data_IF_801544249916
#
_entry.id   IF_801544249916
#
_cell.length_a   1.000
_cell.length_b   1.000
_cell.length_c   1.000
_cell.angle_alpha   90.00
_cell.angle_beta   90.00
_cell.angle_gamma   90.00
#
_symmetry.space_group_name_H-M   'P 1'
#
loop_
_entity.id
_entity.type
_entity.pdbx_description
1 polymer ?
#
# COMPACT_ATOMS: atom_id res chain seq x y z
N UNK A 1 1.28 -22.93 16.55
CA UNK A 1 0.13 -22.60 15.92
C UNK A 1 0.53 -21.37 14.97
N UNK A 2 0.23 -21.79 13.36
CA UNK A 2 0.63 -20.61 12.52
C UNK A 2 -0.66 -19.39 12.27
N UNK A 3 -0.58 -18.58 12.27
CA UNK A 3 -1.59 -17.23 12.41
C UNK A 3 -2.08 -17.61 11.14
N UNK A 4 -3.65 -17.54 11.07
CA UNK A 4 -4.78 -17.44 9.56
C UNK A 4 -3.84 -16.82 8.98
N UNK A 5 -3.87 -16.87 7.39
CA UNK A 5 -3.31 -16.28 6.08
C UNK A 5 -4.26 -15.18 6.41
N UNK A 6 -3.61 -13.91 6.19
CA UNK A 6 -3.89 -13.09 5.63
C UNK A 6 -5.24 -12.85 4.25
N UNK A 7 -5.58 -11.62 3.34
CA UNK A 7 -6.21 -11.60 2.69
C UNK A 7 -4.67 -11.56 1.48
N UNK A 8 -3.95 -10.94 2.09
CA UNK A 8 -2.75 -10.74 1.18
C UNK A 8 -1.59 -11.79 1.02
N UNK A 9 -1.43 -12.70 1.66
CA UNK A 9 -0.91 -14.13 1.79
C UNK A 9 -1.55 -14.86 0.99
N UNK A 10 -3.34 -14.96 1.22
CA UNK A 10 -3.88 -15.78 0.29
C UNK A 10 -3.89 -15.54 -1.22
N UNK A 11 -4.21 -14.42 -1.82
CA UNK A 11 -3.49 -13.94 -2.81
C UNK A 11 -1.97 -13.71 -3.27
N UNK A 12 -0.95 -13.71 -2.72
CA UNK A 12 -0.06 -14.04 -3.12
C UNK A 12 0.28 -15.64 -3.27
N UNK A 13 0.09 -16.58 -2.29
CA UNK A 13 0.31 -17.54 -2.65
C UNK A 13 -0.57 -18.22 -4.02
N UNK A 14 -2.05 -17.83 -4.32
CA UNK A 14 -2.72 -18.01 -5.30
C UNK A 14 -2.53 -17.96 -6.56
N UNK A 15 -1.64 -16.66 -6.86
CA UNK A 15 -0.96 -16.10 -8.27
C UNK A 15 0.45 -16.82 -8.35
N UNK A 16 1.52 -16.95 -6.81
CA UNK A 16 2.41 -18.32 -7.00
C UNK A 16 2.32 -19.83 -7.43
N UNK A 17 0.81 -20.30 -6.91
CA UNK A 17 0.59 -21.67 -7.47
C UNK A 17 -0.12 -21.98 -9.11
N UNK A 18 -0.38 -20.67 -9.23
CA UNK A 18 -1.28 -20.83 -10.85
C UNK A 18 0.30 -20.14 -11.93
N UNK A 19 1.15 -19.99 -11.25
CA UNK A 19 2.69 -19.08 -11.78
C UNK A 19 2.49 -17.55 -13.01
N UNK A 20 1.48 -17.04 -11.94
CA UNK A 20 0.93 -15.78 -12.53
C UNK A 20 1.72 -14.68 -11.69
N UNK A 21 1.95 -13.54 -11.98
CA UNK A 21 2.75 -12.60 -11.67
C UNK A 21 1.36 -11.51 -11.16
N UNK A 22 1.54 -11.17 -9.55
CA UNK A 22 0.31 -9.92 -9.48
C UNK A 22 0.65 -8.19 -10.38
N UNK A 23 -0.89 -7.87 -10.23
CA UNK A 23 -0.74 -6.67 -10.93
C UNK A 23 -0.99 -6.27 -9.70
N UNK A 24 -0.43 -4.85 -9.40
CA UNK A 24 -0.31 -3.67 -8.08
C UNK A 24 -0.64 -2.54 -9.10
N UNK A 25 -2.03 -2.32 -8.67
CA UNK A 25 -2.37 -0.63 -9.02
C UNK A 25 -2.89 0.63 -8.02
N UNK A 26 -1.46 1.29 -7.90
CA UNK A 26 -1.66 2.86 -6.80
C UNK A 26 -2.56 4.00 -7.39
N UNK A 27 -3.64 4.42 -6.73
CA UNK A 27 -4.18 5.19 -6.58
C UNK A 27 -3.78 6.33 -5.28
N UNK A 28 -4.28 7.49 -5.01
CA UNK A 28 -4.08 8.99 -4.01
C UNK A 28 -5.70 9.09 -3.70
N UNK A 29 -5.83 8.93 -2.58
CA UNK A 29 -7.34 8.10 -2.06
C UNK A 29 -7.56 9.87 -1.73
N UNK A 30 -9.16 9.58 -2.59
CA UNK A 30 -9.94 10.94 -2.52
C UNK A 30 -9.34 12.34 -3.72
N UNK A 31 -8.49 11.76 -5.07
CA UNK A 31 -8.26 12.57 -6.21
C UNK A 31 -9.53 11.58 -7.33
N UNK A 32 -9.90 12.25 -7.72
CA UNK A 32 -10.52 13.65 -7.37
C UNK A 32 -11.25 13.88 -6.29
N UNK A 33 -11.93 12.78 -6.04
CA UNK A 33 -13.10 12.74 -4.85
C UNK A 33 -12.96 11.15 -4.26
N UNK A 34 -13.62 10.89 -3.21
CA UNK A 34 -13.65 9.59 -2.28
C UNK A 34 -14.67 8.78 -2.99
N UNK A 35 -16.05 9.33 -3.62
CA UNK A 35 -16.75 8.60 -4.30
C UNK A 35 -16.10 7.71 -6.06
N UNK A 36 -15.50 8.64 -6.19
CA UNK A 36 -14.42 8.62 -7.62
C UNK A 36 -13.42 7.54 -7.41
N UNK A 37 -12.76 7.36 -6.34
CA UNK A 37 -11.79 6.63 -5.68
C UNK A 37 -12.19 5.35 -5.13
N UNK A 38 -13.38 5.33 -5.09
CA UNK A 38 -14.00 4.07 -4.68
C UNK A 38 -14.88 3.58 -6.26
N UNK A 39 -15.28 4.26 -7.17
CA UNK A 39 -15.79 3.87 -8.35
C UNK A 39 -14.07 2.82 -9.30
N UNK A 40 -13.29 3.73 -9.15
CA UNK A 40 -11.94 3.47 -9.67
C UNK A 40 -11.44 1.72 -9.52
N UNK A 41 -11.18 1.83 -7.85
CA UNK A 41 -11.31 0.74 -7.32
C UNK A 41 -11.81 -0.82 -7.43
N UNK A 42 -12.94 -0.31 -7.66
CA UNK A 42 -13.63 -1.57 -8.56
C UNK A 42 -13.82 -2.01 -9.71
N UNK A 43 -13.28 -0.92 -10.19
CA UNK A 43 -12.90 -0.81 -12.03
C UNK A 43 -11.84 -1.66 -12.17
N UNK A 44 -10.64 -1.12 -11.04
CA UNK A 44 -9.39 -1.71 -11.14
C UNK A 44 -9.42 -3.52 -10.81
N UNK A 45 -10.04 -3.80 -9.77
CA UNK A 45 -10.27 -5.01 -10.04
C UNK A 45 -10.98 -5.65 -11.03
N UNK A 46 -12.05 -5.21 -11.35
CA UNK A 46 -13.16 -6.01 -12.58
C UNK A 46 -12.14 -5.96 -13.66
N UNK A 47 -10.94 -5.02 -14.20
CA UNK A 47 -10.24 -5.10 -14.94
C UNK A 47 -9.10 -6.17 -15.00
N UNK A 48 -8.81 -6.60 -13.66
CA UNK A 48 -8.22 -7.93 -13.52
C UNK A 48 -6.67 -7.42 -12.54
N UNK A 49 -6.85 -6.32 -11.77
CA UNK A 49 -5.81 -5.69 -10.69
C UNK A 49 -6.44 -6.47 -9.24
N UNK A 50 -5.08 -7.40 -8.93
CA UNK A 50 -4.71 -7.99 -8.01
C UNK A 50 -4.67 -7.67 -6.83
N UNK A 51 -3.95 -6.85 -6.59
CA UNK A 51 -3.84 -5.80 -4.85
C UNK A 51 -3.90 -4.28 -5.31
N UNK A 52 -4.64 -3.63 -4.39
CA UNK A 52 -4.85 -2.26 -4.75
C UNK A 52 -4.00 -1.98 -3.46
N UNK A 53 -3.27 0.19 -3.99
CA UNK A 53 -2.57 0.25 -3.32
C UNK A 53 -3.25 1.67 -3.14
N UNK A 54 -3.51 1.97 -1.63
CA UNK A 54 -4.00 3.55 -1.58
C UNK A 54 -2.81 4.61 -0.72
N UNK A 55 -2.45 5.55 -1.38
CA UNK A 55 -1.96 7.09 -1.15
C UNK A 55 -2.86 7.55 -0.23
N UNK A 56 -2.29 7.52 0.99
CA UNK A 56 -2.46 8.81 1.91
C UNK A 56 -2.35 10.30 1.81
N UNK A 57 -3.45 10.95 1.35
CA UNK A 57 -2.73 12.32 0.75
C UNK A 57 -2.19 13.20 1.89
N UNK A 58 -0.81 13.39 1.41
CA UNK A 58 0.23 14.47 2.59
C UNK A 58 0.60 15.65 1.52
N UNK A 59 1.06 16.61 2.49
CA UNK A 59 1.49 17.87 1.83
C UNK A 59 2.73 18.10 1.42
N UNK A 60 3.68 17.21 1.52
CA UNK A 60 4.73 16.98 1.49
C UNK A 60 5.33 15.78 1.13
N UNK A 61 5.08 15.20 -0.14
CA UNK A 61 4.95 14.04 -0.67
C UNK A 61 6.48 13.77 -1.49
N UNK A 62 7.46 13.83 -0.79
CA UNK A 62 8.89 13.84 -1.14
C UNK A 62 9.57 12.74 -1.79
N UNK A 63 8.76 11.68 -1.76
CA UNK A 63 9.54 10.12 -2.86
C UNK A 63 8.21 10.08 -4.21
N UNK A 64 7.30 11.29 -4.34
CA UNK A 64 6.53 10.55 -5.24
C UNK A 64 7.00 12.09 -6.68
N UNK A 65 6.59 11.55 -7.67
CA UNK A 65 6.95 12.38 -8.83
C UNK A 65 5.19 13.39 -9.38
N UNK A 66 5.59 14.66 -9.72
CA UNK A 66 4.60 16.00 -9.99
C UNK A 66 2.88 15.68 -9.94
N UNK A 67 3.01 14.37 -10.97
CA UNK A 67 1.91 13.86 -11.16
C UNK A 67 1.33 13.36 -9.99
N UNK A 68 1.89 12.45 -8.80
CA UNK A 68 1.30 12.13 -8.02
C UNK A 68 1.05 13.15 -6.82
N UNK A 69 2.15 14.12 -6.54
CA UNK A 69 2.20 15.30 -6.02
C UNK A 69 0.55 16.19 -5.94
N UNK A 70 0.61 16.32 -7.34
CA UNK A 70 -0.72 16.81 -7.92
C UNK A 70 -1.98 16.55 -7.42
N UNK A 71 -2.07 14.70 -7.27
CA UNK A 71 -2.97 13.65 -7.08
C UNK A 71 -2.87 13.92 -5.28
N UNK A 72 -2.32 13.92 -4.60
CA UNK A 72 -1.82 14.42 -3.40
C UNK A 72 -2.44 15.66 -2.76
N UNK A 73 -2.63 17.18 -4.05
CA UNK A 73 -3.01 18.36 -3.38
C UNK A 73 -4.43 18.26 -3.88
N UNK A 74 -5.33 17.57 -4.58
CA UNK A 74 -6.12 17.32 -5.28
C UNK A 74 -7.28 16.82 -4.15
N UNK A 75 -6.72 15.87 -3.59
CA UNK A 75 -7.57 15.20 -2.34
C UNK A 75 -7.53 15.65 -1.04
N UNK A 76 -6.12 16.79 -1.02
CA UNK A 76 -6.08 17.64 0.08
C UNK A 76 -6.95 18.61 -0.13
N UNK A 77 -7.22 19.28 -0.96
CA UNK A 77 -8.12 20.37 -1.34
C UNK A 77 -9.46 19.46 -0.73
N UNK A 78 -9.90 18.56 -0.82
CA UNK A 78 -11.21 17.77 -0.49
C UNK A 78 -11.21 17.41 0.96
N UNK A 79 -10.25 17.73 1.63
CA UNK A 79 -10.14 17.93 3.24
C UNK A 79 -10.03 16.15 3.45
N UNK A 80 -9.77 15.20 2.35
CA UNK A 80 -9.42 13.68 2.76
C UNK A 80 -8.61 13.52 3.56
N UNK A 81 -9.39 12.92 5.17
CA UNK A 81 -8.45 12.67 5.85
C UNK A 81 -8.22 10.97 5.98
N UNK A 82 -7.37 10.02 6.60
CA UNK A 82 -7.02 9.23 7.09
C UNK A 82 -8.31 7.89 7.57
N UNK A 83 -9.37 8.69 8.02
CA UNK A 83 -10.52 8.55 8.51
C UNK A 83 -11.40 8.11 7.49
N UNK A 84 -11.34 8.91 6.84
CA UNK A 84 -12.64 9.07 5.77
C UNK A 84 -12.04 7.46 4.60
N UNK A 85 -10.50 7.80 4.34
CA UNK A 85 -10.01 6.50 3.83
C UNK A 85 -10.69 4.69 4.49
N UNK A 86 -10.58 4.69 5.79
CA UNK A 86 -11.15 3.79 6.43
C UNK A 86 -12.42 3.44 6.28
N UNK A 87 -13.35 4.96 6.11
CA UNK A 87 -14.80 3.94 5.62
C UNK A 87 -14.76 4.03 4.15
N UNK A 88 -13.78 4.60 3.13
CA UNK A 88 -13.55 4.21 2.11
C UNK A 88 -13.60 2.85 1.70
N UNK A 89 -12.42 2.22 2.49
CA UNK A 89 -12.44 0.70 2.19
C UNK A 89 -13.04 -0.45 2.80
N UNK A 90 -13.81 0.60 3.99
CA UNK A 90 -15.13 -0.19 4.30
C UNK A 90 -16.11 -0.48 3.51
N UNK A 91 -16.36 0.44 2.89
CA UNK A 91 -17.42 0.59 2.00
C UNK A 91 -17.20 -0.66 0.74
N UNK A 92 -15.93 -0.52 0.25
CA UNK A 92 -15.41 -0.73 -1.30
C UNK A 92 -15.55 -2.92 -0.22
N UNK A 93 -14.82 -2.77 1.13
CA UNK A 93 -15.52 -4.17 1.32
C UNK A 93 -16.99 -4.93 1.48
N UNK A 94 -17.92 -3.93 1.30
CA UNK A 94 -19.36 -4.30 0.73
C UNK A 94 -19.06 -5.47 -0.26
N UNK A 95 -18.65 -5.10 -1.19
CA UNK A 95 -18.88 -6.07 -2.57
C UNK A 95 -17.21 -7.08 -2.84
N UNK A 96 -16.05 -6.53 -2.22
CA UNK A 96 -15.19 -7.36 -2.49
C UNK A 96 -14.50 -7.25 -1.02
N UNK A 97 -14.47 -8.58 -0.58
CA UNK A 97 -13.76 -9.45 0.62
C UNK A 97 -12.89 -10.24 0.29
N UNK A 98 -11.66 -10.01 -0.68
CA UNK A 98 -10.67 -11.28 -1.25
C UNK A 98 -9.68 -9.97 -2.10
N UNK A 99 -10.10 -8.55 -2.68
CA UNK A 99 -8.70 -8.09 -3.07
C UNK A 99 -8.08 -7.33 -1.98
N UNK A 100 -6.41 -8.10 -1.92
CA UNK A 100 -5.68 -6.60 -0.50
C UNK A 100 -5.58 -5.33 -0.65
N UNK A 101 -6.01 -4.68 0.30
CA UNK A 101 -5.70 -3.07 0.30
C UNK A 101 -4.01 -2.90 0.87
N UNK A 102 -3.44 -2.14 0.75
CA UNK A 102 -2.24 -1.99 1.11
C UNK A 102 -2.52 -0.17 1.31
N UNK A 103 -2.18 0.39 2.25
CA UNK A 103 -2.22 2.08 2.69
C UNK A 103 -0.44 2.18 2.35
N UNK A 104 0.17 3.04 1.34
CA UNK A 104 0.45 3.89 0.92
C UNK A 104 0.87 4.83 1.99
N UNK A 105 1.90 5.37 2.77
CA UNK A 105 1.93 6.88 2.86
C UNK A 105 3.18 7.11 4.18
N UNK A 106 3.11 8.37 4.20
CA UNK A 106 4.42 8.78 5.23
C UNK A 106 4.23 8.82 6.58
N UNK A 107 5.15 8.58 7.38
CA UNK A 107 5.38 8.19 9.23
C UNK A 107 4.70 9.50 9.72
N UNK A 108 4.72 10.97 9.23
CA UNK A 108 3.89 11.49 10.55
C UNK A 108 2.41 11.36 10.31
N UNK A 109 2.11 11.00 8.64
CA UNK A 109 0.88 10.70 8.52
C UNK A 109 -0.14 9.57 9.53
N UNK A 110 0.96 8.44 9.50
CA UNK A 110 0.41 7.48 10.47
C UNK A 110 0.54 7.43 11.84
N UNK A 111 1.66 8.52 12.44
CA UNK A 111 2.04 8.15 13.96
C UNK A 111 0.97 9.49 14.48
N UNK A 112 0.27 10.59 13.93
CA UNK A 112 -0.30 11.05 14.42
C UNK A 112 -2.18 10.24 14.47
N UNK A 113 -2.39 9.30 14.13
CA UNK A 113 -3.51 8.69 14.09
C UNK A 113 -2.75 6.78 14.37
N UNK A 114 -1.85 6.91 15.14
CA UNK A 114 -1.56 5.54 15.57
C UNK A 114 -2.61 4.64 16.31
N UNK A 115 -3.19 5.13 16.95
CA UNK A 115 -4.24 4.23 17.73
C UNK A 115 -5.07 3.73 16.37
N UNK A 116 -6.18 4.34 15.35
CA UNK A 116 -6.41 4.47 14.19
C UNK A 116 -6.07 3.17 13.36
N UNK A 117 -4.65 3.26 12.77
CA UNK A 117 -4.04 2.16 12.22
C UNK A 117 -3.88 1.16 13.12
N UNK A 118 -3.74 1.14 14.24
CA UNK A 118 -4.09 0.03 15.16
C UNK A 118 -4.96 -1.27 14.89
N UNK A 119 -6.21 -0.42 14.32
CA UNK A 119 -7.80 -0.75 13.68
C UNK A 119 -7.71 -0.83 12.63
N UNK A 120 -7.03 -0.51 11.67
CA UNK A 120 -7.02 -0.15 10.44
C UNK A 120 -7.40 -1.66 9.86
N UNK A 121 -6.63 -2.55 10.18
CA UNK A 121 -7.34 -3.91 9.69
C UNK A 121 -8.62 -4.49 9.86
N UNK A 122 -9.34 -3.80 10.99
CA UNK A 122 -10.91 -4.04 11.12
C UNK A 122 -11.61 -3.66 9.84
N UNK A 123 -10.77 -2.57 9.44
CA UNK A 123 -11.50 -1.71 8.27
C UNK A 123 -11.75 -2.28 7.23
N UNK A 124 -10.68 -3.61 7.01
CA UNK A 124 -10.46 -3.91 6.02
C UNK A 124 -8.94 -4.07 5.15
N UNK A 125 -8.05 -3.49 5.75
CA UNK A 125 -6.33 -3.03 5.18
C UNK A 125 -6.44 -4.20 5.46
N UNK A 126 -5.29 -4.74 4.53
CA UNK A 126 -4.05 -5.69 4.86
C UNK A 126 -2.37 -5.35 4.65
N UNK A 127 -2.09 -4.17 4.66
CA UNK A 127 -1.16 -3.94 4.94
C UNK A 127 -0.71 -2.47 4.64
N UNK A 128 0.50 -1.79 5.39
CA UNK A 128 1.09 -0.89 4.95
C UNK A 128 2.34 -0.60 4.15
N UNK A 129 2.32 0.40 3.62
CA UNK A 129 3.77 0.74 3.12
C UNK A 129 4.30 2.31 3.40
N UNK A 130 5.14 2.12 4.64
CA UNK A 130 5.75 3.94 5.03
C UNK A 130 6.82 4.33 4.35
N UNK A 131 7.03 5.12 3.49
CA UNK A 131 7.40 5.43 2.53
C UNK A 131 9.26 6.36 3.07
N UNK A 132 9.11 6.66 4.10
CA UNK A 132 9.78 7.28 5.08
C UNK A 132 10.61 6.72 6.06
N UNK A 133 10.15 5.55 6.30
CA UNK A 133 10.89 4.67 7.49
C UNK A 133 12.48 4.06 6.77
N UNK A 134 13.01 3.70 7.62
CA UNK A 134 14.13 2.59 7.31
C UNK A 134 13.82 0.98 7.25
N UNK A 135 13.86 0.52 5.62
CA UNK A 135 12.88 -0.39 5.08
C UNK A 135 13.26 -1.94 6.05
N UNK A 136 14.70 -1.49 7.32
CA UNK A 136 14.86 -2.46 8.68
C UNK A 136 13.94 -2.32 9.80
N UNK A 137 13.47 -1.30 9.78
CA UNK A 137 12.33 -1.07 10.63
C UNK A 137 11.32 -2.36 10.68
N UNK A 138 10.35 -2.28 11.96
CA UNK A 138 9.08 -2.99 11.47
C UNK A 138 8.03 -1.71 12.56
N UNK A 139 6.55 -2.52 12.48
CA UNK A 139 5.37 -1.97 13.05
C UNK A 139 5.52 -2.09 14.44
N UNK A 140 6.31 -2.62 15.10
CA UNK A 140 6.36 -2.13 16.24
C UNK A 140 7.32 -0.90 16.46
N UNK A 141 8.28 -1.10 16.15
CA UNK A 141 8.75 0.55 16.44
C UNK A 141 8.08 2.16 16.03
N UNK A 142 7.00 1.45 15.49
CA UNK A 142 5.67 2.75 15.48
C UNK A 142 4.65 2.82 16.41
N UNK A 143 4.85 1.21 17.00
CA UNK A 143 3.51 1.41 17.92
C UNK A 143 2.35 0.73 17.52
N UNK A 144 3.11 0.32 16.22
CA UNK A 144 1.93 -0.58 15.76
C UNK A 144 1.62 -1.63 15.44
N UNK A 145 1.01 -2.33 16.92
CA UNK A 145 1.05 -3.69 17.54
C UNK A 145 0.20 -4.60 16.78
N UNK A 146 -0.46 -4.33 15.69
CA UNK A 146 -1.51 -5.17 14.94
C UNK A 146 -0.86 -6.39 14.10
N UNK A 147 -0.47 -7.39 14.23
CA UNK A 147 0.00 -8.49 13.95
C UNK A 147 -0.79 -8.99 12.59
N UNK A 148 -1.74 -8.77 12.34
CA UNK A 148 -2.63 -9.08 10.87
C UNK A 148 -2.26 -8.03 10.05
N UNK A 149 -2.10 -6.63 10.65
CA UNK A 149 -1.45 -5.81 9.52
C UNK A 149 0.39 -6.00 8.92
N UNK A 150 0.14 -6.01 7.98
CA UNK A 150 1.47 -6.61 6.81
C UNK A 150 2.68 -5.28 6.79
N UNK A 151 3.24 -5.45 6.76
CA UNK A 151 4.77 -3.99 6.61
C UNK A 151 4.96 -4.25 5.06
N UNK A 152 4.94 -3.46 3.87
CA UNK A 152 5.75 -3.62 3.14
C UNK A 152 7.17 -2.46 2.99
N UNK A 153 8.09 -3.18 2.73
CA UNK A 153 8.99 -2.53 3.19
C UNK A 153 9.66 -1.81 1.81
N UNK A 154 10.38 -0.72 0.86
CA UNK A 154 11.04 -0.76 0.05
C UNK A 154 12.79 -0.77 0.34
N UNK A 155 12.89 -1.17 -1.34
CA UNK A 155 14.60 -1.30 -1.53
C UNK A 155 14.40 -0.27 -2.37
N UNK A 156 15.78 0.39 -2.63
CA UNK A 156 16.48 0.72 -4.09
C UNK A 156 17.48 0.10 -4.69
N UNK A 157 17.44 0.06 -6.09
CA UNK A 157 19.01 -0.42 -6.47
C UNK A 157 20.33 -0.11 -6.08
N UNK A 158 20.42 0.78 -5.22
CA UNK A 158 21.32 1.58 -4.52
C UNK A 158 21.55 0.69 -3.11
N UNK A 159 20.39 -0.45 -2.70
CA UNK A 159 20.54 -0.79 -1.79
C UNK A 159 21.56 -2.12 -1.43
N UNK A 160 22.46 -2.09 -0.45
CA UNK A 160 23.61 -3.09 -0.42
C UNK A 160 22.66 -4.45 -0.05
N UNK A 161 23.35 -5.71 -0.64
CA UNK A 161 22.81 -7.25 -0.23
C UNK A 161 22.92 -7.40 1.30
N UNK A 162 23.40 -6.94 2.23
CA UNK A 162 23.38 -6.85 3.44
C UNK A 162 22.03 -6.65 3.93
N UNK A 163 21.96 -5.18 3.54
CA UNK A 163 20.62 -4.59 3.98
C UNK A 163 19.76 -5.03 3.11
N UNK A 164 19.39 -5.54 2.57
CA UNK A 164 18.62 -6.16 2.00
C UNK A 164 18.18 -7.43 2.64
N UNK A 165 19.37 -8.24 2.48
CA UNK A 165 19.06 -9.41 4.10
C UNK A 165 18.31 -9.12 5.40
N UNK A 166 18.21 -7.78 5.80
CA UNK A 166 18.00 -6.94 7.00
C UNK A 166 16.09 -6.83 6.98
N UNK A 167 16.12 -6.31 5.67
CA UNK A 167 14.98 -6.05 5.34
C UNK A 167 14.29 -6.99 4.92
N UNK A 168 14.31 -7.72 4.16
CA UNK A 168 13.42 -8.95 4.24
C UNK A 168 13.20 -9.90 5.06
N UNK A 169 13.87 -9.49 6.42
CA UNK A 169 13.84 -10.44 7.42
C UNK A 169 12.91 -9.75 8.61
N UNK A 170 12.69 -8.54 8.17
CA UNK A 170 11.48 -7.41 8.79
C UNK A 170 10.72 -7.22 8.33
N UNK A 171 10.31 -7.29 6.98
CA UNK A 171 9.49 -7.09 6.28
C UNK A 171 8.37 -8.31 6.32
N UNK A 172 6.95 -8.16 6.49
CA UNK A 172 5.65 -9.00 5.70
C UNK A 172 5.07 -8.49 4.61
N UNK A 173 4.54 -10.22 3.90
CA UNK A 173 3.93 -9.80 2.73
C UNK A 173 4.88 -9.78 1.05
N UNK A 174 5.26 -8.44 1.18
CA UNK A 174 6.16 -8.14 -0.08
C UNK A 174 7.37 -7.26 -0.14
N UNK A 175 8.64 -6.86 -0.63
CA UNK A 175 9.30 -6.06 -0.85
C UNK A 175 8.95 -5.17 -2.33
N UNK A 176 8.89 -3.97 -2.63
CA UNK A 176 8.75 -2.70 -3.14
C UNK A 176 9.98 -2.22 -3.72
N UNK A 177 9.86 -2.04 -4.73
CA UNK A 177 11.86 -1.61 -5.26
C UNK A 177 11.30 -0.26 -5.78
N UNK A 178 11.87 0.60 -5.44
CA UNK A 178 11.45 1.95 -5.85
C UNK A 178 12.89 1.97 -6.74
N UNK A 179 12.26 2.73 -7.94
CA UNK A 179 13.06 3.51 -8.70
C UNK A 179 13.04 4.60 -9.01
N UNK A 180 14.72 5.75 -9.14
CA UNK A 180 14.30 7.10 -9.52
C UNK A 180 13.45 7.50 -10.65
N UNK A 181 13.81 6.73 -12.07
CA UNK A 181 13.13 6.66 -12.95
C UNK A 181 12.00 5.24 -13.69
N UNK A 182 11.03 5.21 -13.26
CA UNK A 182 9.98 3.95 -13.34
C UNK A 182 9.71 4.56 -15.01
N UNK A 183 10.68 4.24 -16.21
CA UNK A 183 10.50 3.78 -17.37
C UNK A 183 10.19 1.94 -17.33
N UNK A 184 8.99 1.60 -17.36
CA UNK A 184 8.99 0.36 -17.96
C UNK A 184 10.03 0.01 -18.68
N UNK A 185 10.80 -0.82 -18.67
CA UNK A 185 12.00 -1.01 -20.01
C UNK A 185 10.80 -2.07 -20.87
N UNK A 186 10.80 -0.82 -22.06
CA UNK A 186 9.97 -1.53 -23.52
C UNK A 186 10.93 -2.40 -24.21
N UNK A 187 10.88 -3.40 -23.53
CA UNK A 187 11.81 -4.55 -24.05
C UNK A 187 10.84 -4.99 -25.18
N UNK A 188 10.71 -3.89 -26.60
CA UNK A 188 10.84 -4.81 -27.52
C UNK A 188 11.81 -4.64 -28.03
N UNK A 189 12.11 -6.35 -28.15
CA UNK A 189 13.05 -6.63 -28.50
C UNK A 189 12.48 -7.84 -29.33
N UNK A 190 12.01 -8.01 -30.13
CA UNK A 190 12.26 -8.82 -31.45
C UNK A 190 13.35 -9.64 -31.50
#
# INVERSE_FOLDING_TARGET
MGYPLTRLDEKIQSLKQSSKKALVAYLVAGDPDLDSTLELMHGFVDSGVNILELGVPFTDPIAEGPTIQAAHDRALKNNTSLNDIFELVKKFRDKDKETPIILMGYTNTFLANSLTLNESYNFGVDAVLIVDIPGESNLDDLEIENKKLASISLIAPTTSKDRISQICNSSSGFISVSYTHLTLPTILRV
#
